data_IF_439677094235
#
_entry.id   IF_439677094235
#
_cell.length_a   1.000
_cell.length_b   1.000
_cell.length_c   1.000
_cell.angle_alpha   90.00
_cell.angle_beta   90.00
_cell.angle_gamma   90.00
#
_symmetry.space_group_name_H-M   'P 1'
#
loop_
_entity.id
_entity.type
_entity.pdbx_description
1 polymer ?
#
# COMPACT_ATOMS: atom_id res chain seq x y z
N UNK A 1 -46.79 -69.12 34.45
CA UNK A 1 -47.46 -67.82 33.23
C UNK A 1 -46.76 -66.58 32.97
N UNK A 2 -45.55 -66.32 33.72
CA UNK A 2 -44.78 -65.01 33.64
C UNK A 2 -43.29 -65.42 32.12
N UNK A 3 -42.57 -66.56 32.12
CA UNK A 3 -41.80 -67.13 31.02
C UNK A 3 -41.75 -66.40 29.41
N UNK A 4 -43.17 -66.65 29.02
CA UNK A 4 -43.91 -66.94 27.57
C UNK A 4 -44.39 -65.71 26.90
N UNK A 5 -44.15 -64.57 27.98
CA UNK A 5 -44.53 -63.26 27.07
C UNK A 5 -42.82 -62.17 27.50
N UNK A 6 -42.27 -62.39 27.99
CA UNK A 6 -40.96 -61.88 28.04
C UNK A 6 -39.64 -62.37 26.49
N UNK A 7 -40.35 -63.60 26.14
CA UNK A 7 -39.99 -64.57 24.84
C UNK A 7 -40.14 -63.88 23.53
N UNK A 8 -41.54 -63.65 23.57
CA UNK A 8 -42.07 -63.12 22.65
C UNK A 8 -41.98 -61.69 22.57
N UNK A 9 -41.55 -60.33 23.08
CA UNK A 9 -41.62 -59.52 23.31
C UNK A 9 -39.65 -59.43 22.83
N UNK A 10 -39.05 -60.23 23.22
CA UNK A 10 -37.65 -60.26 22.91
C UNK A 10 -37.37 -60.51 21.17
N UNK A 11 -38.42 -61.48 21.15
CA UNK A 11 -38.65 -61.88 19.67
C UNK A 11 -38.78 -61.07 18.40
N UNK A 12 -40.10 -59.97 19.05
CA UNK A 12 -40.46 -59.05 18.54
C UNK A 12 -39.58 -58.21 18.31
N UNK A 13 -38.35 -57.75 19.28
CA UNK A 13 -37.69 -57.00 19.20
C UNK A 13 -36.52 -56.80 18.44
N UNK A 14 -36.36 -58.22 17.77
CA UNK A 14 -35.28 -58.94 16.28
C UNK A 14 -35.57 -58.07 15.29
N UNK A 15 -37.21 -58.23 14.94
CA UNK A 15 -37.64 -57.81 13.62
C UNK A 15 -37.57 -56.17 13.59
N UNK A 16 -36.96 -55.80 12.92
CA UNK A 16 -36.54 -54.46 12.18
C UNK A 16 -38.12 -54.19 11.63
N UNK A 17 -39.54 -53.99 12.34
CA UNK A 17 -40.89 -53.54 11.18
C UNK A 17 -40.17 -52.11 10.35
N UNK A 18 -41.36 -52.20 9.14
CA UNK A 18 -41.25 -51.17 8.43
C UNK A 18 -41.45 -49.48 8.95
N UNK A 19 -41.85 -50.19 9.92
CA UNK A 19 -42.84 -48.24 11.15
C UNK A 19 -40.77 -47.76 11.56
N UNK A 20 -39.96 -48.55 12.03
CA UNK A 20 -38.52 -48.52 12.59
C UNK A 20 -37.82 -47.96 12.02
N UNK A 21 -37.95 -48.62 10.45
CA UNK A 21 -37.04 -48.14 9.40
C UNK A 21 -37.88 -46.83 9.02
N UNK A 22 -38.39 -46.61 8.63
CA UNK A 22 -39.34 -45.05 8.13
C UNK A 22 -38.80 -44.01 9.73
N UNK A 23 -39.06 -44.61 11.14
CA UNK A 23 -38.54 -43.54 11.62
C UNK A 23 -37.44 -43.94 11.85
N UNK A 24 -35.80 -44.17 11.88
CA UNK A 24 -34.71 -44.13 11.60
C UNK A 24 -34.46 -43.32 10.63
N UNK A 25 -34.77 -43.74 9.15
CA UNK A 25 -35.11 -42.58 8.05
C UNK A 25 -35.47 -41.39 8.14
N UNK A 26 -36.47 -41.02 9.15
CA UNK A 26 -37.22 -39.66 9.47
C UNK A 26 -36.18 -38.37 9.97
N UNK A 27 -35.54 -39.73 11.03
CA UNK A 27 -34.41 -39.07 12.24
C UNK A 27 -33.34 -39.07 11.58
N UNK A 28 -32.42 -39.72 10.50
CA UNK A 28 -31.33 -39.53 9.22
C UNK A 28 -31.81 -37.84 9.11
N UNK A 29 -33.04 -38.11 7.96
CA UNK A 29 -33.46 -36.60 7.47
C UNK A 29 -32.98 -35.64 7.94
N UNK A 30 -34.01 -35.41 9.41
CA UNK A 30 -33.65 -34.47 10.51
C UNK A 30 -32.37 -33.78 10.84
N UNK A 31 -31.50 -34.39 10.60
CA UNK A 31 -29.70 -34.08 10.57
C UNK A 31 -29.86 -33.47 12.32
N UNK A 32 -30.35 -33.91 13.32
CA UNK A 32 -30.00 -33.43 14.77
C UNK A 32 -30.15 -34.67 15.58
N UNK A 33 -28.88 -35.30 16.01
CA UNK A 33 -28.75 -35.98 16.89
C UNK A 33 -29.20 -35.98 17.76
N UNK A 34 -29.28 -34.47 18.95
CA UNK A 34 -29.51 -34.02 20.36
C UNK A 34 -30.98 -34.15 20.48
N UNK A 35 -31.54 -33.68 19.09
CA UNK A 35 -32.89 -33.83 19.27
C UNK A 35 -33.56 -35.25 19.14
N UNK A 36 -32.90 -35.83 18.55
CA UNK A 36 -33.40 -37.56 18.33
C UNK A 36 -33.56 -38.65 19.92
N UNK A 37 -32.08 -38.18 20.74
CA UNK A 37 -31.82 -38.51 22.30
C UNK A 37 -32.91 -37.84 22.68
N UNK A 38 -33.32 -36.80 22.75
CA UNK A 38 -34.59 -35.88 23.10
C UNK A 38 -35.74 -36.91 23.46
N UNK A 39 -35.60 -37.26 22.02
CA UNK A 39 -37.43 -37.89 21.73
C UNK A 39 -37.47 -38.95 22.28
N UNK A 40 -36.27 -39.97 22.32
CA UNK A 40 -36.19 -41.16 22.97
C UNK A 40 -36.06 -41.07 24.31
N UNK A 41 -35.76 -39.90 25.11
CA UNK A 41 -35.87 -40.04 26.30
C UNK A 41 -37.54 -39.54 27.07
N UNK A 42 -38.13 -39.04 26.11
CA UNK A 42 -39.14 -38.71 26.46
C UNK A 42 -40.74 -39.69 26.26
N UNK A 43 -39.78 -40.74 25.56
CA UNK A 43 -40.79 -41.87 25.08
C UNK A 43 -40.82 -43.31 26.43
N UNK A 44 -41.68 -43.91 26.50
CA UNK A 44 -41.78 -45.50 27.86
C UNK A 44 -40.62 -45.78 28.11
N UNK A 45 -40.21 -46.77 29.24
CA UNK A 45 -39.27 -47.10 29.57
C UNK A 45 -38.82 -48.43 28.75
N UNK A 46 -39.70 -48.94 27.70
CA UNK A 46 -40.02 -50.16 27.19
C UNK A 46 -39.69 -49.50 25.74
N UNK A 47 -39.85 -48.89 25.09
CA UNK A 47 -39.70 -48.16 24.16
C UNK A 47 -38.16 -47.50 24.16
N UNK A 48 -37.73 -46.93 24.87
CA UNK A 48 -36.39 -46.64 25.42
C UNK A 48 -35.47 -47.53 24.78
N UNK A 49 -35.82 -48.87 25.69
CA UNK A 49 -34.75 -49.72 25.44
C UNK A 49 -34.72 -50.32 23.90
N UNK A 50 -35.46 -49.78 23.28
CA UNK A 50 -35.49 -50.39 21.71
C UNK A 50 -35.04 -49.61 20.74
N UNK A 51 -35.18 -47.97 20.77
CA UNK A 51 -34.68 -47.43 20.22
C UNK A 51 -33.57 -46.77 20.93
N UNK A 52 -33.34 -47.00 21.65
CA UNK A 52 -31.47 -46.41 22.20
C UNK A 52 -30.57 -46.72 21.23
N UNK A 53 -30.60 -48.52 21.05
CA UNK A 53 -29.41 -48.98 20.05
C UNK A 53 -29.54 -48.41 18.86
N UNK A 54 -30.48 -47.96 18.06
CA UNK A 54 -30.88 -47.23 17.19
C UNK A 54 -29.89 -45.73 16.21
N UNK A 55 -29.56 -45.18 17.85
CA UNK A 55 -29.14 -44.03 18.23
C UNK A 55 -27.73 -43.81 17.41
N UNK A 56 -26.77 -45.07 17.44
CA UNK A 56 -25.54 -45.28 16.55
C UNK A 56 -25.57 -45.42 15.11
N UNK A 57 -27.16 -46.33 14.46
CA UNK A 57 -27.07 -46.09 13.42
C UNK A 57 -27.56 -44.57 12.54
N UNK A 58 -28.63 -44.16 13.34
CA UNK A 58 -28.76 -42.60 13.20
C UNK A 58 -27.54 -41.97 12.90
N UNK A 59 -26.53 -41.66 13.77
CA UNK A 59 -25.31 -40.75 13.72
C UNK A 59 -24.31 -41.33 12.30
N UNK A 60 -24.61 -42.78 12.51
CA UNK A 60 -23.74 -43.12 11.46
C UNK A 60 -24.36 -42.50 9.95
N UNK A 61 -25.72 -42.69 9.86
CA UNK A 61 -26.51 -42.01 8.67
C UNK A 61 -26.45 -40.83 8.03
N UNK A 62 -26.28 -39.93 9.28
CA UNK A 62 -25.77 -38.74 9.30
C UNK A 62 -24.61 -38.06 9.26
N UNK A 63 -23.98 -38.89 9.26
CA UNK A 63 -22.29 -38.78 8.70
C UNK A 63 -22.02 -39.60 7.70
N UNK A 64 -22.47 -39.94 6.81
CA UNK A 64 -23.02 -40.61 5.76
C UNK A 64 -23.30 -39.67 4.77
N UNK A 65 -24.55 -38.99 5.02
CA UNK A 65 -24.99 -38.31 4.30
C UNK A 65 -24.13 -36.47 4.22
N UNK A 66 -23.76 -36.69 5.31
CA UNK A 66 -22.73 -35.19 5.59
C UNK A 66 -21.53 -35.68 4.64
N UNK A 67 -21.14 -36.84 4.60
CA UNK A 67 -19.44 -36.94 4.26
C UNK A 67 -20.24 -36.89 2.45
N UNK A 68 -21.36 -37.97 2.23
CA UNK A 68 -21.88 -37.60 0.66
C UNK A 68 -22.33 -36.02 0.02
N UNK A 69 -22.74 -35.11 1.05
CA UNK A 69 -22.82 -33.88 0.75
C UNK A 69 -21.70 -33.05 0.95
N UNK A 70 -20.82 -33.21 1.52
CA UNK A 70 -19.22 -32.83 1.42
C UNK A 70 -18.39 -33.37 0.66
N UNK A 71 -18.51 -34.43 -0.07
CA UNK A 71 -17.72 -35.20 -1.10
C UNK A 71 -19.11 -34.60 -2.24
N UNK A 72 -20.01 -34.49 -2.57
CA UNK A 72 -20.53 -33.78 -3.17
C UNK A 72 -20.51 -32.43 -3.58
N UNK A 73 -20.29 -31.50 -2.51
CA UNK A 73 -19.42 -30.26 -2.14
C UNK A 73 -18.00 -30.04 -3.21
N UNK A 74 -17.08 -31.38 -2.46
CA UNK A 74 -15.73 -31.26 -3.00
C UNK A 74 -16.20 -31.80 -4.69
N UNK A 75 -16.70 -32.60 -5.10
CA UNK A 75 -17.07 -33.02 -6.60
C UNK A 75 -17.57 -31.69 -7.07
N UNK A 76 -18.31 -30.58 -6.73
CA UNK A 76 -18.71 -29.63 -6.96
C UNK A 76 -17.80 -28.39 -7.12
N UNK A 77 -17.21 -28.10 -6.39
CA UNK A 77 -15.68 -27.72 -6.27
C UNK A 77 -14.53 -28.49 -7.49
N UNK A 78 -14.42 -29.27 -7.66
CA UNK A 78 -14.11 -29.88 -8.61
C UNK A 78 -14.50 -29.62 -9.80
N UNK A 79 -15.79 -30.06 -10.00
CA UNK A 79 -16.34 -29.68 -11.57
C UNK A 79 -16.27 -27.74 -11.60
N UNK A 80 -16.49 -26.76 -10.63
CA UNK A 80 -16.09 -25.48 -10.49
C UNK A 80 -15.13 -25.23 -11.28
N UNK A 81 -14.00 -26.23 -10.59
CA UNK A 81 -12.47 -25.83 -11.46
C UNK A 81 -12.10 -26.78 -12.67
N UNK A 82 -13.15 -27.19 -13.46
CA UNK A 82 -13.42 -27.96 -14.57
C UNK A 82 -14.40 -28.08 -15.32
N UNK A 83 -14.26 -26.56 -15.87
CA UNK A 83 -15.83 -26.56 -16.99
C UNK A 83 -15.13 -26.01 -18.13
N UNK A 84 -15.76 -26.53 -19.41
CA UNK A 84 -15.04 -26.43 -20.45
C UNK A 84 -15.96 -25.65 -21.20
N UNK A 85 -15.16 -24.66 -21.97
CA UNK A 85 -15.64 -23.57 -22.67
C UNK A 85 -17.12 -23.68 -23.37
N UNK A 86 -18.19 -23.34 -22.73
CA UNK A 86 -19.04 -22.86 -23.75
C UNK A 86 -20.10 -21.59 -22.59
N UNK A 87 -20.16 -20.35 -24.36
CA UNK A 87 -20.36 -19.06 -23.66
C UNK A 87 -21.40 -18.95 -22.61
N UNK A 88 -21.88 -18.37 -21.39
CA UNK A 88 -23.12 -17.48 -20.47
C UNK A 88 -22.61 -16.25 -19.81
N UNK A 89 -23.31 -15.49 -19.94
CA UNK A 89 -22.74 -14.08 -18.93
C UNK A 89 -22.31 -14.84 -17.26
N UNK A 90 -21.34 -13.83 -16.79
CA UNK A 90 -20.88 -13.64 -15.71
C UNK A 90 -22.31 -13.46 -14.55
N UNK A 91 -22.13 -14.31 -13.42
CA UNK A 91 -23.36 -14.18 -12.64
C UNK A 91 -23.69 -12.85 -11.94
N UNK A 92 -24.90 -12.44 -12.34
CA UNK A 92 -24.94 -10.99 -11.86
C UNK A 92 -25.55 -11.27 -10.25
N UNK A 93 -24.88 -11.14 -9.53
CA UNK A 93 -25.13 -10.90 -8.20
C UNK A 93 -26.19 -9.09 -7.45
N UNK A 94 -26.80 -9.58 -7.26
CA UNK A 94 -27.81 -8.73 -6.71
C UNK A 94 -28.24 -8.60 -5.12
N UNK A 95 -27.60 -9.29 -4.51
CA UNK A 95 -27.55 -10.18 -3.41
C UNK A 95 -26.32 -9.13 -2.33
N UNK A 96 -27.26 -8.19 -1.10
CA UNK A 96 -26.85 -7.53 -0.37
C UNK A 96 -25.76 -8.08 0.41
N UNK A 97 -25.52 -9.02 1.11
CA UNK A 97 -24.70 -10.24 1.89
C UNK A 97 -23.89 -10.60 0.75
N UNK A 98 -23.87 -11.34 -0.38
CA UNK A 98 -22.69 -11.18 -1.20
C UNK A 98 -21.84 -10.30 -1.28
N UNK A 99 -23.18 -9.19 -1.81
CA UNK A 99 -21.83 -7.99 -2.54
C UNK A 99 -20.97 -7.55 -0.79
N UNK A 100 -21.92 -7.58 0.34
CA UNK A 100 -20.57 -7.31 1.51
C UNK A 100 -19.52 -8.07 1.50
N UNK A 101 -19.60 -9.19 0.99
CA UNK A 101 -18.67 -10.94 1.63
C UNK A 101 -17.16 -10.45 0.88
N UNK A 102 -18.36 -9.89 -1.11
CA UNK A 102 -17.28 -9.81 -1.75
C UNK A 102 -16.33 -8.65 -1.50
N UNK A 103 -16.88 -7.23 -1.34
CA UNK A 103 -15.79 -6.15 -0.85
C UNK A 103 -15.31 -6.67 0.43
N UNK A 104 -15.63 -7.12 1.83
CA UNK A 104 -14.70 -7.64 2.39
C UNK A 104 -13.48 -8.64 1.92
N UNK A 105 -14.00 -9.40 1.66
CA UNK A 105 -12.76 -10.31 0.96
C UNK A 105 -11.68 -9.56 0.15
N UNK A 106 -12.51 -8.28 -0.93
CA UNK A 106 -11.35 -7.39 -1.63
C UNK A 106 -10.69 -6.41 -0.79
N UNK A 107 -11.38 -5.70 0.35
CA UNK A 107 -10.62 -4.45 1.89
C UNK A 107 -9.64 -5.96 2.25
N UNK A 108 -9.89 -7.13 2.22
CA UNK A 108 -8.41 -7.97 2.95
C UNK A 108 -7.31 -8.43 2.27
N UNK A 109 -7.24 -8.31 1.01
CA UNK A 109 -5.62 -8.44 -0.07
C UNK A 109 -6.69 -9.90 -0.90
N UNK A 110 -8.00 -9.92 -1.00
CA UNK A 110 -7.94 -10.92 -2.00
C UNK A 110 -8.92 -10.52 -2.87
N UNK A 111 -8.02 -11.19 -4.56
CA UNK A 111 -8.23 -10.64 -5.76
C UNK A 111 -8.59 -11.80 -6.09
N UNK A 112 -9.19 -12.53 -5.27
CA UNK A 112 -9.91 -14.21 -5.60
C UNK A 112 -10.75 -14.42 -4.21
N UNK A 113 -12.18 -13.84 -4.52
CA UNK A 113 -13.43 -14.12 -3.54
C UNK A 113 -14.48 -15.52 -3.95
N UNK A 114 -14.54 -16.16 -3.43
CA UNK A 114 -15.38 -17.42 -3.68
C UNK A 114 -14.76 -17.71 -5.10
N UNK A 115 -13.81 -18.06 -5.20
CA UNK A 115 -13.09 -19.12 -6.20
C UNK A 115 -12.97 -18.14 -7.44
N UNK A 116 -13.55 -16.79 -7.18
CA UNK A 116 -13.81 -16.30 -8.61
C UNK A 116 -12.84 -15.05 -8.47
N UNK A 117 -12.04 -14.12 -9.41
CA UNK A 117 -11.44 -13.21 -9.81
C UNK A 117 -12.55 -12.23 -9.52
N UNK A 118 -12.01 -10.90 -8.85
CA UNK A 118 -13.25 -10.07 -8.13
C UNK A 118 -13.69 -9.30 -9.57
N UNK A 119 -13.15 -9.05 -10.33
CA UNK A 119 -13.20 -8.31 -11.37
C UNK A 119 -14.11 -9.28 -12.55
N UNK A 120 -14.54 -10.35 -12.33
CA UNK A 120 -15.05 -11.80 -12.93
C UNK A 120 -16.58 -11.05 -12.42
N UNK A 121 -17.26 -10.97 -11.47
CA UNK A 121 -18.72 -10.88 -10.89
C UNK A 121 -19.06 -9.37 -11.99
N UNK A 122 -20.39 -9.65 -12.36
CA UNK A 122 -21.22 -8.92 -12.16
C UNK A 122 -22.36 -8.48 -11.55
N UNK A 123 -22.09 -7.34 -10.61
CA UNK A 123 -22.91 -6.57 -9.88
C UNK A 123 -23.60 -5.81 -9.39
N UNK A 124 -24.99 -5.80 -8.92
CA UNK A 124 -26.27 -4.97 -9.18
C UNK A 124 -25.57 -3.50 -8.52
N UNK A 125 -25.81 -2.57 -9.45
CA UNK A 125 -25.01 -1.14 -8.83
C UNK A 125 -25.98 -0.47 -7.74
N UNK A 126 -27.11 -1.06 -7.60
CA UNK A 126 -27.93 0.38 -5.92
C UNK A 126 -27.36 -0.97 -5.42
N UNK A 127 -27.14 -2.58 -5.25
CA UNK A 127 -26.74 -2.98 -4.07
C UNK A 127 -25.14 -2.55 -3.64
N UNK A 128 -23.92 -2.86 -4.79
CA UNK A 128 -23.37 -2.06 -4.75
C UNK A 128 -22.72 -1.28 -4.10
N UNK A 129 -23.26 0.25 -4.67
CA UNK A 129 -23.10 1.39 -3.78
C UNK A 129 -23.86 1.35 -2.69
N UNK A 130 -24.98 0.84 -2.75
CA UNK A 130 -25.31 0.67 -1.02
C UNK A 130 -24.77 -0.19 0.20
N UNK A 131 -23.51 -0.74 -0.42
CA UNK A 131 -22.57 -1.32 0.61
C UNK A 131 -21.03 -0.30 0.87
N UNK A 132 -21.03 -0.16 -0.67
CA UNK A 132 -20.07 0.42 -0.60
C UNK A 132 -19.47 2.36 -0.62
N UNK A 133 -20.81 3.01 -0.04
CA UNK A 133 -20.89 4.74 0.25
C UNK A 133 -20.83 4.06 1.73
N UNK A 134 -21.50 3.98 2.55
CA UNK A 134 -21.31 3.97 3.67
C UNK A 134 -20.03 3.66 4.40
N UNK A 135 -19.69 2.53 3.63
CA UNK A 135 -18.02 2.54 4.04
C UNK A 135 -16.98 3.34 3.80
N UNK A 136 -16.99 3.84 2.49
CA UNK A 136 -16.60 4.97 1.94
C UNK A 136 -16.42 6.24 2.93
N UNK A 137 -17.73 6.77 3.33
CA UNK A 137 -18.66 7.87 4.06
C UNK A 137 -17.66 7.44 5.48
N UNK A 138 -17.30 5.99 6.20
CA UNK A 138 -16.64 6.36 7.19
C UNK A 138 -15.49 6.14 6.96
N UNK A 139 -14.98 5.61 6.04
CA UNK A 139 -12.94 5.15 5.91
C UNK A 139 -12.77 7.06 5.92
N UNK A 140 -13.50 7.87 5.06
CA UNK A 140 -13.39 9.66 5.20
C UNK A 140 -13.33 10.28 6.40
N UNK A 141 -14.54 9.82 7.01
CA UNK A 141 -14.43 10.39 8.66
C UNK A 141 -13.55 10.06 9.29
N UNK A 142 -13.09 8.71 9.66
CA UNK A 142 -12.09 7.86 10.14
C UNK A 142 -10.49 8.41 9.75
N UNK A 143 -10.77 9.22 8.69
CA UNK A 143 -9.63 9.43 8.27
C UNK A 143 -8.38 8.41 7.31
N UNK A 144 -9.11 7.06 7.24
CA UNK A 144 -8.58 5.98 6.92
C UNK A 144 -8.32 6.11 5.44
N UNK A 145 -7.66 6.46 4.76
CA UNK A 145 -7.51 6.94 3.23
C UNK A 145 -7.06 6.13 2.57
N UNK A 146 -6.31 4.89 2.88
CA UNK A 146 -5.35 3.74 2.46
C UNK A 146 -6.86 3.05 2.02
N UNK A 147 -7.74 2.07 3.55
CA UNK A 147 -8.76 1.57 3.34
C UNK A 147 -9.97 2.19 2.34
N UNK A 148 -10.20 3.90 2.10
CA UNK A 148 -10.83 3.98 1.34
C UNK A 148 -10.20 3.79 -0.48
N UNK A 149 -9.24 4.36 -0.69
CA UNK A 149 -8.60 4.12 -1.98
C UNK A 149 -8.31 2.62 -2.43
N UNK A 150 -8.24 1.68 -1.86
CA UNK A 150 -8.32 0.42 -1.44
C UNK A 150 -9.88 -0.22 -1.98
N UNK A 151 -10.92 0.23 -1.49
CA UNK A 151 -12.27 -0.11 -1.45
C UNK A 151 -12.47 1.05 -3.29
N UNK A 152 -12.11 1.90 -3.28
CA UNK A 152 -12.49 2.62 -4.47
C UNK A 152 -11.64 2.04 -6.28
N UNK A 153 -10.50 1.26 -5.86
CA UNK A 153 -10.10 0.32 -6.49
C UNK A 153 -10.67 -0.65 -7.07
N UNK A 154 -11.56 -1.08 -6.66
CA UNK A 154 -12.96 -2.21 -7.24
C UNK A 154 -12.94 -2.03 -8.65
N UNK A 155 -12.36 -3.15 -8.91
CA UNK A 155 -13.28 -2.54 -10.60
C UNK A 155 -14.60 -2.44 -11.04
N UNK A 156 -15.60 -2.56 -10.04
CA UNK A 156 -17.03 -2.32 -10.32
C UNK A 156 -17.34 -1.38 -9.83
N UNK A 157 -16.37 -0.11 -9.05
CA UNK A 157 -16.51 1.00 -8.89
C UNK A 157 -16.35 2.26 -9.92
N UNK A 158 -16.07 2.05 -10.80
CA UNK A 158 -15.50 3.30 -12.11
C UNK A 158 -16.39 3.88 -11.99
N UNK A 159 -17.87 3.95 -12.35
CA UNK A 159 -18.76 4.98 -11.66
C UNK A 159 -18.84 5.61 -11.00
N UNK A 160 -18.87 5.26 -9.43
CA UNK A 160 -18.11 5.94 -8.80
C UNK A 160 -17.15 6.76 -8.67
N UNK A 161 -16.13 6.21 -8.70
CA UNK A 161 -14.71 6.67 -8.95
C UNK A 161 -14.81 8.04 -9.89
N UNK A 162 -15.65 7.42 -11.42
CA UNK A 162 -15.33 9.13 -11.96
C UNK A 162 -16.21 10.29 -11.77
N UNK A 163 -17.55 10.02 -10.56
CA UNK A 163 -18.63 11.15 -10.02
C UNK A 163 -17.72 11.91 -8.92
N UNK A 164 -16.67 10.69 -8.14
CA UNK A 164 -16.13 11.51 -7.11
C UNK A 164 -15.06 12.31 -7.64
N UNK A 165 -14.29 11.58 -8.69
CA UNK A 165 -13.41 12.54 -9.55
C UNK A 165 -13.76 14.16 -9.95
N UNK A 166 -15.19 13.76 -10.44
CA UNK A 166 -15.62 15.18 -11.04
C UNK A 166 -15.68 15.53 -9.55
N UNK A 167 -16.23 15.51 -8.84
CA UNK A 167 -16.76 15.78 -7.68
C UNK A 167 -15.19 16.52 -6.74
N UNK A 168 -14.21 16.24 -6.70
CA UNK A 168 -13.23 16.24 -6.27
C UNK A 168 -12.21 17.71 -6.89
N UNK A 169 -12.26 17.29 -8.21
CA UNK A 169 -11.70 18.07 -9.26
C UNK A 169 -12.34 19.53 -8.95
N UNK A 170 -13.65 19.59 -8.95
CA UNK A 170 -14.63 20.95 -8.63
C UNK A 170 -14.22 21.55 -7.13
N UNK A 171 -13.91 20.77 -6.40
CA UNK A 171 -13.76 21.12 -4.88
C UNK A 171 -11.94 21.82 -5.06
N UNK A 172 -11.37 21.28 -5.04
CA UNK A 172 -9.84 22.04 -6.27
C UNK A 172 -10.24 23.31 -6.45
N UNK A 173 -10.93 22.89 -7.75
CA UNK A 173 -10.83 24.20 -8.83
C UNK A 173 -11.77 25.54 -7.70
N UNK A 174 -12.55 24.82 -6.66
CA UNK A 174 -12.97 26.06 -5.90
C UNK A 174 -12.72 26.71 -4.64
N UNK A 175 -11.58 26.00 -4.74
CA UNK A 175 -10.66 27.02 -3.33
C UNK A 175 -10.34 28.23 -3.83
N UNK A 176 -10.37 29.00 -3.16
CA UNK A 176 -10.01 30.52 -3.32
C UNK A 176 -9.16 30.73 -2.18
N UNK A 177 -8.32 31.48 -2.36
CA UNK A 177 -7.64 32.54 -0.99
C UNK A 177 -8.77 33.50 -0.18
N UNK A 178 -8.96 33.53 1.24
CA UNK A 178 -9.60 34.29 1.79
C UNK A 178 -8.90 35.05 2.32
N UNK A 179 -9.46 36.07 2.83
CA UNK A 179 -9.38 37.79 3.18
C UNK A 179 -8.05 37.77 4.58
N UNK A 180 -8.17 36.37 5.30
CA UNK A 180 -7.31 36.05 6.76
C UNK A 180 -5.90 35.47 6.45
N UNK A 181 -5.64 35.43 5.15
CA UNK A 181 -4.27 34.87 5.03
C UNK A 181 -4.50 33.41 4.86
N UNK A 182 -6.08 32.54 4.68
CA UNK A 182 -5.65 31.28 4.96
C UNK A 182 -6.43 30.80 3.07
N UNK A 183 -7.37 29.64 3.29
CA UNK A 183 -7.88 29.01 2.01
C UNK A 183 -9.96 29.39 2.45
N UNK A 184 -10.85 29.73 1.45
CA UNK A 184 -12.47 29.68 1.46
C UNK A 184 -12.92 28.06 2.39
N UNK A 185 -11.85 27.00 2.47
CA UNK A 185 -12.27 26.01 3.09
C UNK A 185 -11.92 25.22 3.97
N UNK A 186 -10.86 26.03 4.64
CA UNK A 186 -10.12 25.71 5.89
C UNK A 186 -10.79 25.52 7.31
N UNK A 187 -12.44 26.46 7.22
CA UNK A 187 -13.39 25.81 7.98
C UNK A 187 -14.25 24.85 8.15
N UNK A 188 -13.59 23.59 7.08
CA UNK A 188 -14.44 22.75 6.72
C UNK A 188 -13.26 21.70 6.96
N UNK A 189 -13.29 20.72 8.42
CA UNK A 189 -12.33 19.49 8.72
C UNK A 189 -12.45 18.43 7.53
N UNK A 190 -13.50 18.22 6.56
CA UNK A 190 -13.43 17.05 6.18
C UNK A 190 -13.09 16.90 4.86
N UNK A 191 -13.46 18.57 4.51
CA UNK A 191 -12.85 18.69 2.82
C UNK A 191 -11.12 19.19 3.30
N UNK A 192 -10.55 19.49 4.42
CA UNK A 192 -9.26 19.75 4.90
C UNK A 192 -8.59 18.14 4.93
N UNK A 193 -9.10 17.38 5.59
CA UNK A 193 -8.93 15.77 5.55
C UNK A 193 -8.72 15.11 4.01
N UNK A 194 -9.70 15.41 3.22
CA UNK A 194 -9.65 15.00 2.11
C UNK A 194 -8.59 15.86 1.25
N UNK A 195 -8.43 16.93 1.21
CA UNK A 195 -7.00 17.45 0.69
C UNK A 195 -5.84 17.23 1.19
N UNK A 196 -5.68 17.16 2.28
CA UNK A 196 -4.72 16.65 2.62
C UNK A 196 -4.13 15.62 2.92
N UNK A 197 -4.86 14.05 2.38
CA UNK A 197 -4.84 13.03 1.75
C UNK A 197 -4.66 12.86 0.50
N UNK A 198 -5.48 13.63 -0.52
CA UNK A 198 -4.65 13.36 -2.05
C UNK A 198 -3.20 14.04 -1.92
N UNK A 199 -2.77 15.02 -0.86
CA UNK A 199 -1.47 15.52 -0.88
C UNK A 199 -0.70 14.79 -0.29
N UNK A 200 -1.03 13.75 0.18
CA UNK A 200 0.57 12.60 1.14
C UNK A 200 0.17 11.61 -0.06
N UNK A 201 -0.87 11.12 -1.09
CA UNK A 201 -0.52 10.19 -1.96
C UNK A 201 -0.77 10.70 -3.32
N UNK A 202 -0.29 11.63 -4.04
CA UNK A 202 -0.50 11.41 -5.47
C UNK A 202 -0.69 10.33 -6.38
N UNK A 203 -0.08 9.42 -6.22
CA UNK A 203 -0.07 7.86 -6.58
C UNK A 203 -0.81 6.73 -6.63
N UNK A 204 -1.47 7.01 -5.37
CA UNK A 204 -3.23 6.48 -4.99
C UNK A 204 -3.82 7.08 -5.52
N UNK A 205 -4.04 8.46 -5.68
CA UNK A 205 -4.73 9.10 -6.36
C UNK A 205 -4.85 8.99 -8.10
N UNK A 206 -4.30 8.92 -8.66
CA UNK A 206 -3.89 8.46 -9.84
C UNK A 206 -4.62 6.90 -10.42
N UNK A 207 -4.42 6.36 -9.14
CA UNK A 207 -4.39 5.14 -9.73
C UNK A 207 -5.85 4.83 -9.60
N UNK A 208 -6.28 5.65 -8.49
CA UNK A 208 -8.17 5.25 -7.90
C UNK A 208 -9.13 6.20 -8.85
N UNK A 209 -8.32 7.99 -8.88
CA UNK A 209 -9.05 9.08 -9.55
C UNK A 209 -8.85 9.50 -10.71
N UNK A 210 -7.40 9.32 -10.94
CA UNK A 210 -7.57 9.51 -12.52
C UNK A 210 -6.38 9.98 -12.80
N UNK A 211 -5.71 10.40 -13.87
CA UNK A 211 -4.49 11.72 -13.98
C UNK A 211 -4.62 12.58 -13.82
N UNK A 212 -5.52 13.51 -13.86
CA UNK A 212 -5.93 14.99 -13.97
C UNK A 212 -5.90 14.93 -12.91
N UNK A 213 -6.83 14.32 -11.70
CA UNK A 213 -6.57 14.72 -9.96
C UNK A 213 -5.58 14.36 -9.75
N UNK A 214 -4.52 13.73 -9.87
CA UNK A 214 -3.30 13.21 -9.75
C UNK A 214 -1.95 14.09 -10.14
N UNK A 215 -2.48 15.25 -11.25
CA UNK A 215 -1.61 15.97 -11.52
C UNK A 215 -1.79 17.08 -10.24
N UNK A 216 -3.05 17.58 -9.91
CA UNK A 216 -3.11 18.49 -9.09
C UNK A 216 -2.58 18.19 -7.58
N UNK A 217 -3.20 16.74 -7.11
CA UNK A 217 -2.17 16.82 -6.31
C UNK A 217 -0.81 16.61 -5.75
N UNK A 218 -0.23 16.04 -7.09
CA UNK A 218 1.28 16.34 -6.97
C UNK A 218 2.00 17.38 -7.23
N UNK A 219 1.38 18.46 -7.67
CA UNK A 219 1.18 19.97 -7.73
C UNK A 219 1.10 20.72 -6.50
N UNK A 220 0.05 20.35 -5.84
CA UNK A 220 0.22 20.55 -4.09
C UNK A 220 1.29 19.83 -3.04
N UNK A 221 1.44 18.25 -3.07
CA UNK A 221 2.66 17.81 -2.51
C UNK A 221 4.19 18.24 -2.64
N UNK A 222 4.29 18.54 -4.35
CA UNK A 222 4.86 19.10 -4.07
C UNK A 222 5.38 20.81 -3.29
N UNK A 223 3.98 21.80 -3.73
CA UNK A 223 4.34 22.58 -2.84
C UNK A 223 4.45 22.78 -1.13
N UNK A 224 3.67 21.78 -0.75
CA UNK A 224 4.06 21.53 1.14
C UNK A 224 5.24 21.15 1.05
N UNK A 225 5.85 20.30 0.34
CA UNK A 225 7.01 19.84 0.27
C UNK A 225 8.12 21.11 0.40
N UNK A 226 7.88 21.43 -0.37
CA UNK A 226 8.71 23.21 -0.65
C UNK A 226 8.28 23.81 0.67
N UNK A 227 7.26 23.60 1.66
CA UNK A 227 7.34 24.60 2.49
C UNK A 227 7.57 23.78 3.53
N UNK A 228 8.11 22.42 3.95
CA UNK A 228 9.26 21.75 5.15
C UNK A 228 7.72 20.78 5.36
N UNK A 229 6.78 20.60 4.81
CA UNK A 229 5.94 19.79 5.10
C UNK A 229 4.55 19.80 6.17
N UNK A 230 4.26 19.38 6.59
CA UNK A 230 3.01 19.18 7.84
C UNK A 230 2.16 20.18 7.81
N UNK A 231 1.23 20.59 8.60
CA UNK A 231 0.02 21.25 8.67
C UNK A 231 0.62 22.69 8.18
N UNK A 232 1.34 23.28 8.60
CA UNK A 232 1.64 24.51 7.96
C UNK A 232 2.21 24.59 6.90
N UNK A 233 3.00 23.65 6.06
CA UNK A 233 3.57 23.52 4.51
C UNK A 233 2.19 23.34 3.80
N UNK A 234 1.15 22.09 4.23
CA UNK A 234 -0.23 22.20 3.84
C UNK A 234 -0.89 23.39 3.66
N UNK A 235 -0.92 24.39 4.49
CA UNK A 235 -1.70 25.41 4.49
C UNK A 235 -1.10 26.76 3.58
N UNK A 236 0.41 26.72 3.92
CA UNK A 236 0.98 27.12 3.04
C UNK A 236 1.01 27.01 0.90
N UNK A 237 0.76 25.50 1.17
CA UNK A 237 0.97 25.14 -0.22
C UNK A 237 -0.62 25.21 -0.86
N UNK A 238 -1.28 25.01 -0.30
CA UNK A 238 -2.85 25.25 -0.48
C UNK A 238 -3.40 26.69 -1.10
N UNK A 239 -2.66 27.73 0.01
CA UNK A 239 -2.85 29.29 -0.66
C UNK A 239 -2.22 29.77 -2.26
N UNK A 240 -1.29 29.02 -2.10
CA UNK A 240 -0.12 29.14 -2.81
C UNK A 240 -1.06 28.63 -4.35
N UNK A 241 -1.63 27.49 -4.20
CA UNK A 241 -2.35 26.81 -5.14
C UNK A 241 -3.64 28.03 -5.65
N UNK A 242 -3.97 27.97 -4.33
CA UNK A 242 -5.50 28.75 -4.96
C UNK A 242 -5.13 30.24 -5.61
N UNK A 243 -3.83 30.81 -5.05
CA UNK A 243 -3.64 32.58 -6.06
C UNK A 243 -3.10 32.29 -7.52
N UNK A 244 -2.47 30.98 -7.37
CA UNK A 244 -1.72 30.50 -8.82
C UNK A 244 -2.96 30.04 -9.73
N UNK A 245 -4.00 29.22 -9.25
CA UNK A 245 -5.19 28.90 -10.06
C UNK A 245 -5.96 29.85 -10.76
N UNK A 246 -6.55 31.08 -9.43
CA UNK A 246 -7.03 32.31 -9.87
C UNK A 246 -6.50 32.97 -10.96
N UNK A 247 -5.16 33.50 -11.30
CA UNK A 247 -4.13 33.97 -12.47
C UNK A 247 -4.82 33.00 -13.29
N UNK A 248 -4.44 31.61 -13.27
CA UNK A 248 -4.57 30.96 -14.44
C UNK A 248 -5.84 30.88 -14.90
N UNK A 249 -6.66 31.26 -14.07
CA UNK A 249 -8.37 31.32 -15.13
C UNK A 249 -8.57 32.68 -15.04
N UNK A 250 -8.55 33.72 -14.21
CA UNK A 250 -8.47 34.87 -14.63
C UNK A 250 -7.64 35.88 -15.70
N UNK A 251 -6.70 35.31 -16.25
CA UNK A 251 -5.43 35.82 -16.86
C UNK A 251 -4.68 34.70 -17.25
N UNK A 252 -5.02 33.90 -18.26
CA UNK A 252 -4.06 32.58 -19.09
C UNK A 252 -3.83 33.57 -20.06
N UNK A 253 -3.10 34.40 -20.12
CA UNK A 253 -1.89 35.01 -21.18
C UNK A 253 -0.65 35.20 -19.75
N UNK A 254 -1.17 35.99 -18.82
CA UNK A 254 -0.15 36.13 -17.49
C UNK A 254 0.69 34.62 -16.87
N UNK A 255 -0.31 33.67 -17.17
CA UNK A 255 -0.05 32.23 -16.75
C UNK A 255 0.89 31.53 -17.88
N UNK A 256 0.75 31.80 -18.85
CA UNK A 256 1.54 31.22 -20.00
C UNK A 256 3.37 32.45 -20.09
N UNK A 257 2.92 33.38 -19.99
CA UNK A 257 4.38 33.74 -19.32
C UNK A 257 4.98 33.65 -18.80
N UNK A 258 4.15 33.69 -17.34
CA UNK A 258 5.38 33.41 -16.69
C UNK A 258 5.75 31.65 -16.26
N UNK A 259 5.07 30.89 -16.94
CA UNK A 259 5.49 29.57 -17.12
C UNK A 259 6.84 29.64 -17.88
N UNK A 260 6.73 30.35 -19.32
CA UNK A 260 8.12 30.45 -19.97
C UNK A 260 8.83 31.32 -19.03
N UNK A 261 8.91 32.73 -17.89
CA UNK A 261 9.63 33.02 -17.51
C UNK A 261 10.01 32.04 -16.61
N UNK A 262 9.38 31.11 -15.95
CA UNK A 262 10.00 30.19 -15.04
C UNK A 262 10.54 28.96 -15.41
N UNK A 263 10.45 28.49 -16.61
CA UNK A 263 11.04 27.51 -17.35
C UNK A 263 12.98 28.47 -17.31
N UNK A 264 12.94 29.45 -18.16
CA UNK A 264 14.00 30.29 -18.33
C UNK A 264 14.40 30.33 -17.16
N UNK A 265 14.28 30.74 -15.88
CA UNK A 265 14.93 30.64 -14.73
C UNK A 265 15.42 29.30 -14.09
N UNK A 266 15.13 28.37 -14.35
CA UNK A 266 15.06 27.22 -13.53
C UNK A 266 16.44 26.56 -15.12
N UNK A 267 16.18 26.76 -15.92
CA UNK A 267 17.35 26.11 -17.01
C UNK A 267 18.63 26.30 -17.03
N UNK A 268 19.75 25.54 -16.07
CA UNK A 268 21.05 25.73 -15.54
C UNK A 268 20.69 26.06 -14.37
N UNK A 269 19.93 26.69 -13.61
CA UNK A 269 19.60 26.84 -12.54
C UNK A 269 20.66 26.29 -11.19
N UNK A 270 21.31 27.31 -10.48
CA UNK A 270 22.65 26.71 -9.66
C UNK A 270 22.18 26.98 -8.12
N UNK A 271 22.20 26.07 -7.14
CA UNK A 271 21.64 26.75 -5.90
C UNK A 271 22.85 26.75 -4.91
N UNK A 272 23.24 27.58 -3.80
CA UNK A 272 24.54 27.66 -3.14
C UNK A 272 23.45 27.20 -2.27
N UNK A 273 24.75 26.90 -0.88
CA UNK A 273 24.55 26.44 0.53
C UNK A 273 23.51 25.55 0.59
N UNK A 274 23.48 24.71 -0.23
CA UNK A 274 22.09 23.11 0.61
C UNK A 274 23.02 22.81 1.20
N UNK A 275 22.36 22.18 2.02
CA UNK A 275 22.98 21.09 2.97
C UNK A 275 23.25 19.96 1.82
N UNK A 276 24.25 18.99 2.39
CA UNK A 276 24.67 17.78 1.71
C UNK A 276 24.53 16.69 3.01
N UNK A 277 24.23 15.56 1.76
CA UNK A 277 24.24 14.07 2.65
C UNK A 277 25.61 13.89 3.44
N UNK A 278 26.77 14.66 3.15
CA UNK A 278 27.86 14.48 3.90
C UNK A 278 27.46 15.37 4.54
N UNK A 279 28.00 14.57 5.95
CA UNK A 279 26.95 15.35 7.43
C UNK A 279 27.63 16.40 7.92
N UNK A 280 27.39 17.87 8.16
CA UNK A 280 27.67 18.87 8.33
C UNK A 280 28.55 19.70 7.39
N UNK A 281 28.00 19.69 6.24
CA UNK A 281 28.58 20.18 4.92
C UNK A 281 27.62 20.80 4.50
N UNK A 282 27.53 21.71 3.28
CA UNK A 282 26.69 22.13 2.37
C UNK A 282 27.62 22.21 0.76
N UNK A 283 26.75 22.69 -0.46
CA UNK A 283 26.90 21.56 -1.56
C UNK A 283 26.23 22.40 -2.87
N UNK A 284 26.59 23.02 -3.85
CA UNK A 284 25.52 23.23 -4.94
C UNK A 284 24.64 22.27 -5.32
N UNK A 285 23.36 22.85 -5.23
CA UNK A 285 22.72 22.28 -6.04
C UNK A 285 22.34 22.56 -7.04
N UNK A 286 22.80 21.85 -8.32
CA UNK A 286 22.45 22.11 -9.83
C UNK A 286 21.16 21.80 -10.40
N UNK A 287 20.46 22.22 -10.74
CA UNK A 287 19.06 22.00 -11.32
C UNK A 287 18.86 21.54 -13.16
N UNK A 288 20.47 22.03 -13.60
CA UNK A 288 20.84 21.72 -14.89
C UNK A 288 20.90 19.97 -15.45
N UNK A 289 20.98 19.29 -14.31
CA UNK A 289 21.94 18.62 -14.36
C UNK A 289 20.64 17.03 -14.74
N UNK A 290 21.03 16.28 -15.62
CA UNK A 290 19.65 15.76 -16.10
C UNK A 290 19.51 14.53 -15.23
N UNK A 291 20.14 14.30 -14.04
CA UNK A 291 19.64 13.56 -13.04
C UNK A 291 19.20 14.23 -12.36
N UNK A 292 18.84 15.45 -12.42
CA UNK A 292 17.97 16.50 -11.18
C UNK A 292 16.61 16.75 -12.10
N UNK A 293 15.86 16.46 -12.90
CA UNK A 293 15.17 16.69 -14.18
C UNK A 293 13.94 17.14 -13.35
N UNK A 294 13.63 15.99 -12.13
CA UNK A 294 11.87 15.92 -11.79
C UNK A 294 12.14 17.40 -10.58
N UNK A 295 13.25 17.10 -9.84
CA UNK A 295 13.49 18.25 -8.89
C UNK A 295 13.21 20.04 -9.40
N UNK A 296 14.13 19.91 -10.98
CA UNK A 296 13.64 20.66 -11.86
C UNK A 296 12.44 21.06 -12.44
N UNK A 297 12.00 20.02 -12.64
CA UNK A 297 10.05 20.44 -13.13
C UNK A 297 9.23 20.39 -11.73
N UNK A 298 9.62 20.82 -10.49
CA UNK A 298 8.69 20.92 -9.11
C UNK A 298 9.28 22.42 -8.85
N UNK A 299 10.92 22.68 -9.06
CA UNK A 299 10.92 23.86 -8.50
C UNK A 299 10.54 25.17 -9.68
N UNK A 300 10.52 24.76 -10.82
CA UNK A 300 9.67 25.52 -12.14
C UNK A 300 7.96 25.34 -12.19
N UNK A 301 7.54 24.57 -11.21
CA UNK A 301 5.81 24.52 -10.75
C UNK A 301 5.82 25.81 -9.70
N UNK A 302 7.00 25.97 -8.83
CA UNK A 302 6.60 26.66 -7.57
C UNK A 302 6.96 28.01 -7.95
N UNK A 303 8.22 27.98 -9.11
CA UNK A 303 8.30 29.17 -9.55
C UNK A 303 6.93 30.40 -10.91
N UNK A 304 6.57 29.05 -11.10
CA UNK A 304 5.25 29.71 -11.66
C UNK A 304 4.08 29.85 -11.16
N UNK A 305 3.72 29.45 -10.26
CA UNK A 305 3.10 29.71 -8.77
C UNK A 305 3.55 30.82 -7.96
N UNK A 306 4.47 31.19 -8.01
CA UNK A 306 4.62 32.26 -7.08
C UNK A 306 5.24 33.64 -7.75
N UNK A 307 5.28 33.34 -9.48
CA UNK A 307 5.12 34.53 -9.97
C UNK A 307 3.39 34.81 -10.62
N UNK A 308 2.53 33.69 -10.36
CA UNK A 308 0.86 33.77 -10.52
C UNK A 308 0.29 34.56 -9.03
N UNK A 309 1.05 34.49 -8.16
CA UNK A 309 0.64 34.64 -7.00
C UNK A 309 1.10 36.33 -6.60
N UNK A 310 1.43 36.96 -8.69
CA UNK A 310 2.07 38.34 -7.97
C UNK A 310 3.43 38.57 -7.58
N UNK A 311 3.98 37.91 -7.04
CA UNK A 311 5.52 38.05 -6.76
C UNK A 311 6.75 38.01 -7.44
N UNK A 312 7.58 39.65 -7.62
CA UNK A 312 8.13 40.02 -8.02
C UNK A 312 9.74 39.10 -8.79
N UNK A 313 9.76 38.86 -9.63
CA UNK A 313 11.09 37.58 -9.72
C UNK A 313 12.10 37.32 -9.03
N UNK A 314 13.14 38.86 -8.29
CA UNK A 314 13.91 38.50 -7.47
C UNK A 314 13.18 38.04 -5.95
N UNK A 315 11.85 38.43 -5.94
CA UNK A 315 11.79 37.58 -4.33
C UNK A 315 10.98 36.19 -4.67
N UNK A 316 10.71 35.98 -5.74
CA UNK A 316 10.92 34.56 -6.45
C UNK A 316 12.08 33.84 -6.42
N UNK A 317 13.05 34.15 -7.04
CA UNK A 317 14.05 33.63 -6.91
C UNK A 317 15.11 33.31 -5.24
N UNK A 318 14.25 34.50 -4.41
CA UNK A 318 15.06 34.23 -2.83
C UNK A 318 14.39 33.29 -2.44
N UNK A 319 13.05 33.05 -2.69
CA UNK A 319 12.27 32.22 -2.31
C UNK A 319 12.89 30.79 -2.31
N UNK A 320 12.81 30.69 -3.66
CA UNK A 320 13.50 29.46 -4.22
C UNK A 320 14.63 29.01 -3.63
N UNK A 321 16.05 29.59 -3.53
CA UNK A 321 17.05 29.78 -2.91
C UNK A 321 17.07 29.33 -1.35
N UNK A 322 16.33 29.68 -0.45
CA UNK A 322 15.83 29.91 0.79
C UNK A 322 15.09 28.22 0.85
N UNK A 323 13.61 27.92 0.22
CA UNK A 323 13.44 26.79 -0.10
C UNK A 323 14.60 25.24 -0.18
N UNK A 324 15.44 25.94 -1.00
CA UNK A 324 16.41 24.67 -1.10
C UNK A 324 17.00 24.38 -0.29
N UNK A 325 17.38 25.40 0.22
CA UNK A 325 18.54 25.24 1.68
C UNK A 325 18.06 24.71 3.42
N UNK A 326 16.55 25.15 3.32
CA UNK A 326 16.04 24.46 4.37
C UNK A 326 15.31 22.86 4.50
N UNK A 327 14.69 22.72 2.71
CA UNK A 327 14.09 21.74 2.64
C UNK A 327 14.96 20.79 1.72
N UNK A 328 15.97 20.49 0.75
CA UNK A 328 15.96 19.70 0.10
C UNK A 328 17.70 19.54 0.99
N UNK A 329 17.84 18.57 0.58
CA UNK A 329 19.37 18.09 0.32
C UNK A 329 20.30 17.18 -0.89
N UNK A 330 21.66 17.65 -0.97
CA UNK A 330 22.33 17.30 -1.91
C UNK A 330 23.11 16.00 -1.65
N UNK A 331 23.07 15.26 -2.71
CA UNK A 331 23.90 13.69 -2.51
C UNK A 331 24.38 13.03 -3.87
N UNK A 332 25.51 12.53 -3.91
CA UNK A 332 26.06 12.38 -5.67
C UNK A 332 25.42 13.03 -7.02
N UNK A 333 25.45 14.39 -7.14
CA UNK A 333 25.05 15.30 -7.78
C UNK A 333 23.32 15.11 -7.93
N UNK A 334 22.93 14.44 -7.04
CA UNK A 334 21.39 14.11 -7.12
C UNK A 334 20.91 15.25 -5.93
N UNK A 335 19.54 15.62 -6.19
CA UNK A 335 18.64 16.68 -4.98
C UNK A 335 17.71 15.84 -4.75
N UNK A 336 17.06 15.69 -3.54
CA UNK A 336 16.23 15.20 -3.13
C UNK A 336 15.61 15.89 -1.35
N UNK A 337 13.88 16.22 -1.02
CA UNK A 337 13.90 16.82 0.02
C UNK A 337 14.12 15.62 1.34
N UNK A 338 14.16 16.59 2.21
CA UNK A 338 14.49 16.37 3.63
C UNK A 338 14.05 15.08 4.69
N UNK A 339 12.21 15.22 3.73
CA UNK A 339 11.39 14.69 4.37
C UNK A 339 11.45 13.04 4.20
N UNK A 340 12.31 12.75 2.89
CA UNK A 340 12.49 11.62 2.46
C UNK A 340 13.39 10.42 3.90
N UNK A 341 13.94 11.28 4.87
CA UNK A 341 14.90 10.95 5.45
C UNK A 341 14.26 10.84 7.08
N UNK A 342 12.53 11.35 6.92
CA UNK A 342 12.00 11.16 8.50
C UNK A 342 11.15 9.62 8.34
N UNK A 343 11.18 9.34 10.10
CA UNK A 343 9.96 8.09 10.17
C UNK A 343 11.25 6.91 10.31
N UNK A 344 12.21 7.17 10.07
CA UNK A 344 13.51 6.05 10.88
C UNK A 344 13.67 5.85 12.39
N UNK A 345 13.46 4.64 12.70
CA UNK A 345 13.26 5.06 14.39
C UNK A 345 15.33 4.88 14.51
N UNK A 346 16.26 5.86 14.58
CA UNK A 346 16.95 5.90 13.81
C UNK A 346 17.88 7.40 15.46
N UNK A 347 18.92 7.34 15.73
CA UNK A 347 19.27 8.58 16.66
C UNK A 347 19.96 9.53 15.16
N UNK A 348 20.29 9.68 14.18
CA UNK A 348 20.43 10.26 13.19
C UNK A 348 19.85 10.18 12.02
N UNK A 349 18.66 10.26 11.68
CA UNK A 349 18.29 9.78 10.68
C UNK A 349 18.77 10.09 9.65
N UNK A 350 19.22 11.18 9.63
CA UNK A 350 20.27 12.31 7.50
C UNK A 350 21.38 11.38 7.46
N UNK A 351 21.91 11.13 8.86
CA UNK A 351 22.83 10.56 8.94
C UNK A 351 23.20 8.65 7.88
N UNK A 352 22.13 8.09 8.75
CA UNK A 352 21.98 6.74 8.55
C UNK A 352 21.49 6.47 6.95
N UNK A 353 20.75 7.72 6.70
CA UNK A 353 19.87 7.32 5.64
C UNK A 353 21.12 7.85 3.78
N UNK A 354 21.94 8.83 4.34
CA UNK A 354 23.17 8.93 3.81
C UNK A 354 24.55 7.26 3.53
N UNK A 355 24.23 6.44 4.50
CA UNK A 355 25.09 5.62 4.92
C UNK A 355 24.03 4.75 3.93
N UNK A 356 22.97 4.28 3.90
CA UNK A 356 22.08 3.74 2.73
C UNK A 356 22.18 4.20 1.05
N UNK A 357 22.45 4.99 1.19
CA UNK A 357 22.80 5.86 -0.22
C UNK A 357 24.09 5.04 -0.97
N UNK A 358 25.01 5.21 0.13
CA UNK A 358 26.77 4.93 -0.18
C UNK A 358 26.66 2.99 -0.28
N UNK A 359 25.93 2.45 0.59
CA UNK A 359 25.26 1.59 0.43
C UNK A 359 24.91 0.55 -1.25
N UNK A 360 23.98 1.90 -1.78
CA UNK A 360 23.21 1.53 -2.35
C UNK A 360 24.17 1.76 -4.09
N UNK A 361 24.99 2.79 -3.93
CA UNK A 361 26.30 3.38 -4.68
C UNK A 361 26.90 1.93 -4.99
N UNK A 362 27.29 1.70 -3.94
CA UNK A 362 28.04 0.17 -3.72
C UNK A 362 27.57 -0.80 -4.64
N UNK A 363 26.29 -1.14 -4.10
CA UNK A 363 25.59 -2.75 -4.94
C UNK A 363 25.94 -2.04 -6.76
N UNK A 364 25.46 -0.54 -6.59
CA UNK A 364 25.28 -0.52 -8.37
C UNK A 364 26.19 -0.79 -8.80
N UNK A 365 27.72 -0.96 -8.30
CA UNK A 365 29.06 -0.66 -9.00
C UNK A 365 29.43 -1.89 -8.91
N UNK A 366 28.67 -2.86 -7.81
CA UNK A 366 29.90 -4.16 -7.45
C UNK A 366 30.64 -4.94 -8.17
N UNK A 367 29.75 -4.99 -9.61
CA UNK A 367 30.80 -5.84 -10.29
C UNK A 367 31.69 -5.04 -11.43
N UNK A 368 32.54 -4.82 -10.51
CA UNK A 368 34.08 -4.14 -11.74
C UNK A 368 33.97 -2.52 -11.25
N UNK A 369 33.70 -2.05 -10.43
CA UNK A 369 33.86 -0.86 -9.96
C UNK A 369 34.83 -0.19 -8.65
N UNK A 370 35.64 0.66 -9.12
CA UNK A 370 36.35 1.05 -8.34
C UNK A 370 36.15 2.42 -7.86
N UNK A 371 37.45 2.84 -7.55
CA UNK A 371 36.51 4.43 -6.59
C UNK A 371 36.16 5.36 -7.62
N UNK A 372 36.33 5.67 -8.75
CA UNK A 372 36.72 6.91 -9.37
C UNK A 372 34.62 6.51 -10.08
N UNK A 373 34.42 5.11 -10.17
CA UNK A 373 32.76 4.52 -10.37
C UNK A 373 32.04 5.25 -9.37
N UNK A 374 32.38 4.70 -7.95
CA UNK A 374 31.59 5.18 -6.76
C UNK A 374 31.21 6.69 -6.77
N UNK A 375 32.55 7.83 -7.11
CA UNK A 375 32.39 8.93 -6.98
C UNK A 375 31.74 9.81 -8.55
N UNK A 376 31.38 8.76 -9.56
CA UNK A 376 31.08 9.53 -11.10
C UNK A 376 29.91 9.07 -10.86
N UNK A 377 29.01 8.00 -9.65
CA UNK A 377 27.40 7.92 -9.87
C UNK A 377 26.46 8.79 -9.54
N UNK A 378 25.71 9.00 -10.32
CA UNK A 378 24.56 10.18 -10.08
C UNK A 378 23.78 9.32 -9.17
N UNK A 379 23.14 10.05 -8.78
CA UNK A 379 21.38 9.96 -8.06
C UNK A 379 20.94 10.72 -8.64
N UNK A 380 19.21 10.16 -8.78
CA UNK A 380 18.15 10.55 -9.20
C UNK A 380 16.78 10.05 -8.57
N UNK A 381 16.42 11.37 -7.73
CA UNK A 381 15.07 11.57 -6.96
C UNK A 381 13.77 11.35 -7.91
N UNK A 382 13.35 10.69 -8.12
CA UNK A 382 11.68 10.76 -8.52
C UNK A 382 10.90 10.98 -7.49
N UNK A 383 9.96 12.55 -6.93
CA UNK A 383 9.32 12.49 -6.08
C UNK A 383 7.96 11.81 -6.41
N UNK A 384 7.30 11.39 -7.53
CA UNK A 384 6.03 10.84 -7.97
C UNK A 384 6.04 9.68 -7.78
N UNK A 385 6.84 8.93 -7.58
CA UNK A 385 7.12 7.69 -7.24
C UNK A 385 8.07 6.91 -5.84
N UNK A 386 8.38 8.22 -5.29
CA UNK A 386 8.81 7.84 -4.14
C UNK A 386 10.21 6.92 -4.46
N UNK A 387 11.17 7.01 -5.61
CA UNK A 387 12.14 5.96 -6.13
C UNK A 387 13.30 6.56 -6.17
N UNK A 388 14.21 5.97 -5.83
CA UNK A 388 15.99 6.54 -6.22
C UNK A 388 16.37 5.89 -7.26
N UNK A 389 17.34 6.25 -8.71
CA UNK A 389 17.75 5.74 -9.78
C UNK A 389 19.40 6.06 -9.26
N UNK A 390 20.13 4.93 -9.15
CA UNK A 390 21.78 5.13 -8.84
C UNK A 390 21.92 4.82 -10.26
N UNK A 391 22.93 6.07 -10.58
CA UNK A 391 23.33 5.47 -12.69
C UNK A 391 25.19 5.86 -12.13
N UNK A 392 25.53 4.43 -12.57
CA UNK A 392 27.11 4.69 -12.88
C UNK A 392 27.57 5.04 -14.33
N UNK A 393 27.83 6.16 -14.71
CA UNK A 393 28.06 6.67 -16.44
C UNK A 393 29.70 5.96 -16.92
N UNK A 394 30.18 5.46 -15.75
CA UNK A 394 31.14 5.11 -16.14
C UNK A 394 31.34 3.67 -16.49
N UNK A 395 30.78 2.72 -15.79
CA UNK A 395 30.04 1.51 -15.91
C UNK A 395 28.78 1.01 -16.77
N UNK A 396 28.14 1.68 -16.83
CA UNK A 396 26.97 1.69 -17.93
C UNK A 396 25.84 1.42 -17.00
N UNK A 397 25.69 0.78 -16.11
CA UNK A 397 24.72 0.13 -15.04
C UNK A 397 23.90 1.76 -13.99
N UNK A 398 22.63 0.52 -14.09
CA UNK A 398 22.05 1.53 -12.87
C UNK A 398 20.31 0.72 -11.83
N UNK A 399 20.85 0.91 -11.02
CA UNK A 399 19.93 0.36 -10.12
C UNK A 399 19.05 1.67 -9.68
N UNK A 400 17.75 0.59 -8.95
CA UNK A 400 16.80 1.58 -8.72
C UNK A 400 16.06 1.14 -7.48
N UNK A 401 16.03 2.14 -6.25
CA UNK A 401 15.55 1.75 -4.91
C UNK A 401 14.06 2.39 -4.98
N UNK A 402 13.04 2.00 -3.95
CA UNK A 402 12.16 2.78 -3.12
C UNK A 402 12.61 3.45 -2.14
N UNK A 403 11.94 4.51 -2.06
CA UNK A 403 12.33 5.11 -0.52
C UNK A 403 12.15 4.43 0.76
N UNK A 404 11.55 3.07 0.63
CA UNK A 404 11.11 2.98 2.03
C UNK A 404 11.78 1.13 2.32
N UNK A 405 12.69 1.13 0.93
CA UNK A 405 13.81 -0.05 1.03
C UNK A 405 15.26 0.84 1.41
N UNK A 406 15.71 1.94 1.13
CA UNK A 406 16.40 2.27 1.10
C UNK A 406 16.74 2.74 3.19
N UNK A 407 15.05 3.14 3.44
CA UNK A 407 14.81 3.20 4.83
C UNK A 407 15.46 2.09 5.80
N UNK A 408 14.56 0.53 5.00
CA UNK A 408 15.15 -0.33 5.55
C UNK A 408 16.47 -0.81 5.93
N UNK A 409 17.17 -0.09 5.25
CA UNK A 409 18.66 -0.57 4.72
C UNK A 409 19.24 0.27 5.83
N UNK A 410 18.81 1.60 6.05
CA UNK A 410 19.16 2.51 7.01
C UNK A 410 19.33 2.28 8.68
N UNK A 411 17.79 1.68 8.83
CA UNK A 411 17.67 1.06 10.23
C UNK A 411 18.62 -0.46 10.36
N UNK A 412 18.86 -1.18 9.29
CA UNK A 412 19.49 -2.14 9.49
C UNK A 412 21.33 -1.87 9.51
N UNK A 413 21.46 -0.84 8.71
CA UNK A 413 22.77 -0.52 9.39
C UNK A 413 22.97 0.09 10.80
N UNK A 414 21.85 0.95 11.22
CA UNK A 414 21.42 1.37 12.49
C UNK A 414 21.55 -0.08 13.89
N UNK A 415 20.99 -0.69 13.40
CA UNK A 415 20.65 -1.68 14.45
C UNK A 415 22.01 -2.51 14.31
N UNK A 416 22.94 -2.74 13.52
CA UNK A 416 24.30 -3.44 13.17
C UNK A 416 25.54 -2.57 14.09
N UNK A 417 25.74 -1.22 14.05
CA UNK A 417 26.46 -0.63 15.00
C UNK A 417 25.94 -0.57 16.16
N UNK A 418 24.36 -0.29 16.71
CA UNK A 418 24.27 -0.72 17.84
C UNK A 418 24.67 -1.84 18.69
N UNK A 419 24.56 -3.37 17.82
CA UNK A 419 25.66 -4.63 18.31
C UNK A 419 26.75 -4.47 18.23
N UNK A 420 27.62 -3.99 18.03
CA UNK A 420 28.78 -3.74 17.53
C UNK A 420 29.19 -2.91 18.76
N UNK A 421 28.23 -2.27 19.35
CA UNK A 421 28.22 -1.31 20.93
C UNK A 421 28.64 -2.32 21.74
N UNK A 422 27.60 -3.33 21.93
CA UNK A 422 26.85 -4.38 23.34
C UNK A 422 28.19 -5.33 23.16
N UNK A 423 29.66 -5.33 22.29
CA UNK A 423 30.61 -6.29 22.90
C UNK A 423 31.79 -5.86 22.07
N UNK A 424 32.73 -4.81 22.29
CA UNK A 424 34.21 -4.64 22.56
C UNK A 424 35.03 -3.30 22.62
N UNK A 425 35.48 -3.58 24.00
CA UNK A 425 36.75 -2.42 24.58
C UNK A 425 37.86 -2.55 23.39
N UNK A 426 37.22 -1.35 22.41
CA UNK A 426 38.63 -1.41 21.18
C UNK A 426 38.42 -0.23 20.43
N UNK A 427 38.47 0.58 20.46
CA UNK A 427 37.82 2.23 19.58
C UNK A 427 39.02 1.80 18.55
N UNK A 428 38.38 1.53 17.59
CA UNK A 428 39.48 2.20 16.05
C UNK A 428 38.35 2.83 14.90
N UNK A 429 38.71 3.65 14.97
CA UNK A 429 37.77 4.52 13.93
C UNK A 429 37.97 3.41 12.10
N UNK A 430 36.72 2.95 11.75
CA UNK A 430 36.68 2.46 11.08
C UNK A 430 37.30 2.88 9.80
N UNK A 431 38.81 2.71 9.37
CA UNK A 431 38.95 3.17 8.18
C UNK A 431 38.46 2.50 7.14
N UNK A 432 38.40 2.90 5.96
CA UNK A 432 38.22 2.39 4.87
C UNK A 432 38.68 0.50 4.38
N UNK A 433 39.93 0.71 5.03
CA UNK A 433 41.22 -0.40 5.18
C UNK A 433 40.72 -1.58 6.31
N UNK A 434 40.14 -1.00 7.13
CA UNK A 434 39.60 -1.92 7.72
C UNK A 434 38.43 -3.11 7.77
N UNK A 435 37.15 -2.29 7.26
CA UNK A 435 36.26 -3.10 6.51
C UNK A 435 36.89 -4.05 5.64
N UNK A 436 37.72 -3.69 5.00
CA UNK A 436 38.53 -4.52 3.62
C UNK A 436 39.42 -5.96 4.15
N UNK A 437 40.03 -5.60 5.55
CA UNK A 437 40.84 -6.68 5.99
C UNK A 437 39.55 -7.67 6.66
N UNK A 438 38.69 -7.33 7.22
CA UNK A 438 37.92 -8.12 7.60
C UNK A 438 36.91 -9.38 6.53
N UNK A 439 37.27 -8.78 5.61
CA UNK A 439 36.17 -9.22 4.16
C UNK A 439 37.32 -10.48 3.40
N UNK A 440 38.42 -10.01 3.74
CA UNK A 440 39.46 -11.54 3.76
C UNK A 440 39.40 -12.43 4.67
N UNK A 441 39.12 -12.08 5.14
CA UNK A 441 39.30 -13.40 6.60
C UNK A 441 37.82 -14.22 6.64
N UNK A 442 36.95 -14.49 6.17
CA UNK A 442 35.72 -14.98 5.89
C UNK A 442 35.65 -15.74 4.88
N UNK A 443 36.24 -16.35 4.32
CA UNK A 443 36.50 -17.42 3.94
C UNK A 443 37.60 -18.32 4.06
N UNK A 444 37.08 -19.00 5.52
CA UNK A 444 37.18 -20.17 6.18
C UNK A 444 36.66 -21.28 5.91
N UNK A 445 38.40 -22.12 5.53
CA UNK A 445 38.71 -23.21 6.13
C UNK A 445 37.75 -24.41 5.53
N UNK A 446 38.66 -25.57 5.25
CA UNK A 446 38.77 -27.12 5.52
C UNK A 446 39.63 -27.79 4.29
N UNK A 447 40.29 -28.66 4.96
CA UNK A 447 41.72 -29.31 4.76
C UNK A 447 42.02 -30.52 3.41
N UNK A 448 43.17 -30.82 3.03
CA UNK A 448 43.61 -32.05 2.84
C UNK A 448 44.52 -31.70 2.76
N UNK A 449 45.72 -32.44 4.05
CA UNK A 449 46.82 -33.46 4.16
C UNK A 449 46.88 -34.28 3.55
N UNK A 450 47.68 -35.29 2.92
CA UNK A 450 47.77 -36.48 2.36
C UNK A 450 47.24 -37.19 1.67
N UNK A 451 47.88 -37.21 0.32
CA UNK A 451 48.02 -38.33 -0.55
C UNK A 451 48.61 -37.27 -2.10
N UNK A 452 50.29 -37.79 -2.78
CA UNK A 452 50.80 -38.99 -2.38
C UNK A 452 51.50 -39.02 -4.09
N UNK A 453 52.86 -38.98 -4.08
CA UNK A 453 53.73 -39.30 -4.86
C UNK A 453 53.60 -39.23 -6.46
N UNK A 454 54.46 -38.69 -7.35
CA UNK A 454 54.82 -38.85 -8.46
C UNK A 454 55.77 -37.52 -8.68
#
# INVERSE_FOLDING_TARGET
MMQFRTMAAEYNRQQFTQAKYDWVKQQIERHDLRATIGDIDVMTPEEQMEYRPLVAKIDAGIQHADAEAAAERRAQMARAGRTRSAGGNGRNISDSYAVSDIISGWMQGSDIVNGMPVKAYTIDKQALFGNALPLLQRYVSDGDWQSAYRLMDMPQLNAMRESCSASLANILAGIMPSDDGGVNIGDNPQLMSFVSAVMTNPAAVGHTFGGDLAREASTLATFSTAYGGGEWGNQQALRLYAESHQTAKEHPDVDKENERVAGNSVAGYTIDNVPSGNYGTTDIADLGLPCNQFVASDAKKMWKAQLNAGMAQDTVQHNINEMFRQNYTTYHWGIYPNNVTYNMETDNNAHWFAQALDQAIYDTCKDGGGSVDYAATTICYNPAANTFTFSSPTLGVSQSYTQDQLRSIAEQLYAYSRKDDSGSSGATALDKDAINAQRLGETGFLGMDELGGM
#
